data_IF_428427894873
#
_entry.id   IF_428427894873
#
_cell.length_a   1.000
_cell.length_b   1.000
_cell.length_c   1.000
_cell.angle_alpha   90.00
_cell.angle_beta   90.00
_cell.angle_gamma   90.00
#
_symmetry.space_group_name_H-M   'P 1'
#
loop_
_entity.id
_entity.type
_entity.pdbx_description
1 polymer ?
#
# COMPACT_ATOMS: atom_id res chain seq x y z
N UNK A 1 -15.67 -2.26 -17.71
CA UNK A 1 -14.22 -1.79 -17.06
C UNK A 1 -13.00 -2.01 -18.11
N UNK A 2 -12.24 -1.02 -18.31
CA UNK A 2 -10.92 -1.55 -18.81
C UNK A 2 -10.14 -2.34 -18.41
N UNK A 3 -9.41 -3.48 -18.69
CA UNK A 3 -8.25 -4.28 -18.53
C UNK A 3 -7.38 -3.46 -17.67
N UNK A 4 -6.92 -2.43 -18.33
CA UNK A 4 -5.80 -1.78 -17.40
C UNK A 4 -6.08 -1.10 -16.56
N UNK A 5 -7.32 -0.93 -16.13
CA UNK A 5 -7.75 0.00 -15.34
C UNK A 5 -8.28 -1.08 -13.93
N UNK A 6 -8.29 -2.28 -14.30
CA UNK A 6 -8.32 -3.61 -13.46
C UNK A 6 -7.03 -3.96 -12.67
N UNK A 7 -6.10 -3.55 -14.02
CA UNK A 7 -4.55 -4.43 -14.09
C UNK A 7 -4.29 -3.31 -12.99
N UNK A 8 -4.34 -2.07 -13.50
CA UNK A 8 -3.23 -1.23 -12.43
C UNK A 8 -3.82 -0.63 -10.79
N UNK A 9 -5.31 -0.65 -10.48
CA UNK A 9 -5.78 -0.36 -9.51
C UNK A 9 -6.21 -1.39 -8.72
N UNK A 10 -6.33 -2.45 -9.29
CA UNK A 10 -6.88 -3.97 -8.05
C UNK A 10 -5.46 -4.38 -8.27
N UNK A 11 -5.08 -5.06 -9.53
CA UNK A 11 -3.86 -6.21 -9.91
C UNK A 11 -2.59 -6.06 -9.32
N UNK A 12 -2.03 -5.16 -9.44
CA UNK A 12 -1.05 -4.91 -9.36
C UNK A 12 -0.78 -4.22 -7.16
N UNK A 13 -1.61 -3.19 -6.83
CA UNK A 13 -1.45 -3.12 -5.58
C UNK A 13 -1.89 -4.50 -4.37
N UNK A 14 -2.73 -5.75 -5.16
CA UNK A 14 -2.78 -6.49 -4.74
C UNK A 14 -1.86 -7.86 -4.57
N UNK A 15 -0.80 -7.84 -5.58
CA UNK A 15 0.37 -8.58 -5.87
C UNK A 15 1.29 -8.07 -5.19
N UNK A 16 1.53 -6.34 -4.66
CA UNK A 16 2.25 -5.93 -4.01
C UNK A 16 2.16 -5.91 -2.37
N UNK A 17 0.72 -6.24 -2.04
CA UNK A 17 0.20 -6.56 -0.85
C UNK A 17 0.56 -8.60 -0.68
N UNK A 18 0.53 -9.29 -1.35
CA UNK A 18 0.49 -10.61 -1.25
C UNK A 18 2.21 -11.05 -1.36
N UNK A 19 3.20 -10.66 -2.44
CA UNK A 19 4.56 -10.66 -2.17
C UNK A 19 5.06 -9.87 -1.39
N UNK A 20 4.45 -8.71 -0.59
CA UNK A 20 5.21 -7.91 0.65
C UNK A 20 4.63 -9.58 2.01
N UNK A 21 3.56 -9.08 2.28
CA UNK A 21 3.34 -10.14 2.96
C UNK A 21 4.26 -11.73 2.85
N UNK A 22 4.57 -12.02 2.03
CA UNK A 22 5.34 -14.21 1.61
C UNK A 22 6.95 -13.09 2.30
N UNK A 23 7.28 -12.29 1.79
CA UNK A 23 8.31 -11.68 2.31
C UNK A 23 9.03 -11.75 3.54
N UNK A 24 7.56 -10.49 4.22
CA UNK A 24 7.36 -10.13 5.63
C UNK A 24 7.79 -11.83 6.13
N UNK A 25 7.41 -12.53 5.55
CA UNK A 25 7.17 -14.12 6.36
C UNK A 25 8.48 -14.81 6.30
N UNK A 26 8.85 -14.53 5.29
CA UNK A 26 10.44 -15.56 4.88
C UNK A 26 11.16 -14.91 6.12
N UNK A 27 11.36 -13.72 6.34
CA UNK A 27 12.20 -12.66 6.95
C UNK A 27 11.82 -13.28 8.47
N UNK A 28 10.73 -13.02 9.11
CA UNK A 28 10.42 -13.53 10.19
C UNK A 28 11.41 -14.99 10.87
N UNK A 29 10.43 -16.06 9.25
CA UNK A 29 10.83 -17.16 9.55
C UNK A 29 12.81 -17.83 9.79
N UNK A 30 13.20 -16.55 8.92
CA UNK A 30 14.79 -16.78 8.55
C UNK A 30 15.47 -16.10 9.61
N UNK A 31 15.12 -15.30 10.54
CA UNK A 31 15.76 -14.80 11.96
C UNK A 31 15.39 -15.37 12.78
N UNK A 32 14.05 -16.20 13.11
CA UNK A 32 14.39 -17.39 13.90
C UNK A 32 15.35 -18.85 13.94
N UNK A 33 15.10 -19.13 12.68
CA UNK A 33 16.07 -19.97 11.86
C UNK A 33 17.52 -19.62 12.34
N UNK A 34 18.01 -18.85 12.24
CA UNK A 34 19.78 -18.28 12.59
C UNK A 34 19.83 -17.97 13.88
N UNK A 35 19.03 -17.53 14.75
CA UNK A 35 19.18 -17.31 15.85
C UNK A 35 19.40 -18.45 16.71
N UNK A 36 18.77 -19.67 16.85
CA UNK A 36 18.43 -20.58 16.96
C UNK A 36 19.91 -21.47 16.90
N UNK A 37 20.32 -21.43 15.64
CA UNK A 37 21.79 -21.87 14.72
C UNK A 37 22.71 -21.44 15.20
N UNK A 38 22.90 -20.15 15.87
CA UNK A 38 23.86 -19.21 16.34
C UNK A 38 24.00 -19.45 18.34
N UNK A 39 22.67 -20.10 18.60
CA UNK A 39 22.79 -20.22 19.78
C UNK A 39 23.54 -21.01 20.10
N UNK A 40 23.58 -22.65 19.69
CA UNK A 40 24.24 -23.88 20.10
C UNK A 40 25.61 -23.46 20.29
N UNK A 41 26.25 -22.27 19.70
CA UNK A 41 27.95 -22.09 19.81
C UNK A 41 28.39 -21.30 20.52
N UNK A 42 27.55 -20.70 21.92
CA UNK A 42 27.81 -19.53 22.56
C UNK A 42 27.34 -20.32 23.90
N UNK A 43 27.72 -20.67 24.78
CA UNK A 43 27.65 -21.41 26.23
C UNK A 43 27.04 -20.64 27.22
N UNK A 44 25.88 -21.73 27.57
CA UNK A 44 25.52 -21.74 28.71
C UNK A 44 24.97 -20.60 29.86
N UNK A 45 24.86 -19.45 29.27
CA UNK A 45 24.40 -17.89 29.88
C UNK A 45 22.90 -17.61 29.26
N UNK A 46 22.70 -18.52 28.71
CA UNK A 46 21.45 -17.78 27.50
C UNK A 46 19.91 -17.91 27.96
N UNK A 47 19.45 -18.74 29.58
CA UNK A 47 18.41 -18.98 29.74
C UNK A 47 17.10 -17.89 30.19
N UNK A 48 17.80 -16.18 30.50
CA UNK A 48 17.21 -15.42 30.81
C UNK A 48 16.93 -14.56 29.42
N UNK A 49 17.94 -14.68 28.42
CA UNK A 49 18.01 -13.65 27.11
C UNK A 49 16.80 -13.96 26.07
N UNK A 50 16.48 -15.13 26.00
CA UNK A 50 15.33 -15.93 25.49
C UNK A 50 13.87 -15.40 26.12
N UNK A 51 13.66 -14.72 27.13
CA UNK A 51 12.59 -14.44 27.94
C UNK A 51 12.13 -12.93 27.27
N UNK A 52 12.80 -11.90 26.49
CA UNK A 52 12.28 -10.57 26.61
C UNK A 52 12.52 -9.96 25.49
N UNK A 53 12.72 -10.84 23.84
CA UNK A 53 12.16 -10.28 22.89
C UNK A 53 10.80 -10.60 22.25
N UNK A 54 9.92 -9.74 22.50
CA UNK A 54 8.71 -10.12 23.00
C UNK A 54 8.28 -10.57 20.95
N UNK A 55 7.20 -11.26 21.23
CA UNK A 55 6.84 -12.02 20.05
C UNK A 55 6.24 -10.79 19.14
N UNK A 56 5.33 -10.02 19.88
CA UNK A 56 4.77 -8.09 19.11
C UNK A 56 5.64 -7.89 18.58
N UNK A 57 7.00 -8.06 18.96
CA UNK A 57 8.18 -7.43 17.94
C UNK A 57 8.18 -7.51 16.52
N UNK A 58 7.95 -9.02 16.25
CA UNK A 58 7.79 -9.26 15.18
C UNK A 58 6.59 -9.07 14.37
N UNK A 59 5.37 -9.46 15.16
CA UNK A 59 4.33 -8.76 14.24
C UNK A 59 4.14 -7.57 14.15
N UNK A 60 5.22 -6.71 14.76
CA UNK A 60 5.26 -5.41 14.23
C UNK A 60 5.65 -4.80 12.99
N UNK A 61 7.15 -5.93 12.91
CA UNK A 61 7.89 -5.82 11.55
C UNK A 61 6.42 -6.79 10.42
N UNK A 62 6.33 -7.56 10.52
CA UNK A 62 5.24 -8.46 9.75
C UNK A 62 4.15 -7.20 9.17
N UNK A 63 3.45 -6.48 10.08
CA UNK A 63 2.47 -5.71 10.01
C UNK A 63 2.87 -4.38 9.00
N UNK A 64 4.08 -3.89 9.29
CA UNK A 64 4.52 -3.01 8.96
C UNK A 64 5.48 -3.22 6.94
N UNK A 65 5.39 -4.26 6.63
CA UNK A 65 5.76 -4.37 5.64
C UNK A 65 4.17 -4.82 4.67
N UNK A 66 2.78 -5.30 5.39
CA UNK A 66 1.73 -5.98 4.78
C UNK A 66 1.07 -4.94 4.60
N UNK A 67 0.64 -3.82 6.21
CA UNK A 67 -0.48 -2.74 5.66
C UNK A 67 -0.21 -1.39 4.70
N UNK A 68 1.06 -1.43 3.99
CA UNK A 68 1.10 -0.34 3.18
C UNK A 68 0.23 -0.97 1.92
N UNK A 69 0.38 -1.96 1.36
CA UNK A 69 -0.36 -2.68 0.41
C UNK A 69 -1.68 -3.02 0.58
N UNK A 70 -1.98 -3.50 1.34
CA UNK A 70 -3.54 -3.40 1.65
C UNK A 70 -4.14 -2.26 1.93
N UNK A 71 -3.61 -1.17 2.48
CA UNK A 71 -4.15 0.53 2.48
C UNK A 71 -4.41 0.45 0.84
N UNK A 72 -3.19 0.56 0.36
CA UNK A 72 -3.46 0.81 -1.13
C UNK A 72 -4.70 0.39 -2.42
N UNK A 73 -4.76 -1.16 -1.61
CA UNK A 73 -5.44 -2.12 -2.47
C UNK A 73 -7.33 -1.71 -2.04
N UNK A 74 -7.45 -1.19 -0.63
CA UNK A 74 -8.94 -0.75 -0.14
C UNK A 74 -9.12 0.58 -0.47
N UNK A 75 -7.78 1.84 -0.63
CA UNK A 75 -8.28 2.93 -1.06
C UNK A 75 -8.56 2.84 -2.75
N UNK A 76 -7.64 2.00 -3.34
CA UNK A 76 -8.75 1.92 -4.74
C UNK A 76 -10.04 0.86 -4.73
N UNK A 77 -10.21 -0.01 -4.18
CA UNK A 77 -11.20 -0.74 -4.50
C UNK A 77 -12.28 0.72 -3.97
N UNK A 78 -12.46 1.37 -3.35
CA UNK A 78 -13.79 2.24 -2.74
C UNK A 78 -13.40 3.63 -3.71
N UNK A 79 -12.56 4.13 -4.75
CA UNK A 79 -12.48 4.81 -5.51
C UNK A 79 -12.84 4.33 -7.17
N UNK A 80 -12.69 3.03 -7.19
CA UNK A 80 -13.26 2.24 -8.24
C UNK A 80 -14.38 2.10 -8.15
N UNK A 81 -15.49 1.96 -6.64
CA UNK A 81 -16.83 1.83 -6.50
C UNK A 81 -17.40 3.57 -6.63
N UNK A 82 -16.95 4.48 -6.30
CA UNK A 82 -17.66 5.31 -6.17
C UNK A 82 -17.15 6.13 -7.84
N UNK A 83 -16.30 5.65 -8.36
CA UNK A 83 -16.47 5.54 -10.38
C UNK A 83 -17.67 5.12 -10.87
N UNK A 84 -17.57 3.35 -10.46
CA UNK A 84 -18.71 2.97 -10.72
C UNK A 84 -20.24 3.69 -10.96
N UNK A 85 -20.14 4.16 -9.17
CA UNK A 85 -21.51 4.66 -9.06
C UNK A 85 -22.05 6.60 -9.71
N UNK A 86 -20.84 7.07 -10.30
CA UNK A 86 -21.27 8.28 -11.26
C UNK A 86 -20.61 9.20 -9.77
N UNK A 87 -19.87 9.08 -8.95
CA UNK A 87 -18.79 10.27 -7.85
C UNK A 87 -18.29 10.58 -8.55
N UNK A 88 -17.71 9.71 -9.28
CA UNK A 88 -15.94 10.61 -10.11
C UNK A 88 -15.92 10.33 -11.50
N UNK A 89 -15.82 11.54 -11.71
CA UNK A 89 -15.90 11.63 -13.61
C UNK A 89 -14.63 10.40 -13.83
N UNK A 90 -14.62 9.90 -15.37
CA UNK A 90 -13.64 9.42 -15.79
C UNK A 90 -12.64 10.79 -16.30
N UNK A 91 -11.26 10.43 -16.57
CA UNK A 91 -10.06 11.30 -17.17
C UNK A 91 -10.42 11.30 -18.46
N UNK A 92 -10.96 12.34 -18.60
CA UNK A 92 -10.90 12.67 -20.71
C UNK A 92 -9.58 12.12 -21.57
N UNK A 93 -8.58 12.65 -20.60
CA UNK A 93 -7.11 11.84 -21.63
C UNK A 93 -7.01 10.90 -21.72
N UNK A 94 -7.05 9.85 -20.59
CA UNK A 94 -6.19 8.56 -20.42
C UNK A 94 -8.11 7.39 -19.69
N UNK A 95 -9.10 7.76 -19.61
CA UNK A 95 -10.66 7.28 -19.09
C UNK A 95 -10.27 6.47 -17.97
N UNK A 96 -9.02 7.01 -17.05
CA UNK A 96 -9.41 6.13 -15.75
C UNK A 96 -10.12 7.17 -14.70
N UNK A 97 -10.27 6.31 -13.86
CA UNK A 97 -11.14 7.24 -12.49
C UNK A 97 -10.50 8.13 -11.94
N UNK A 98 -11.29 9.45 -11.84
CA UNK A 98 -10.40 10.71 -11.45
C UNK A 98 -10.71 10.92 -9.65
N UNK A 99 -9.47 11.28 -8.80
CA UNK A 99 -10.04 11.44 -7.83
C UNK A 99 -9.86 12.94 -7.54
N UNK A 100 -10.96 13.45 -6.17
CA UNK A 100 -10.41 14.67 -5.70
C UNK A 100 -8.94 15.23 -5.31
N UNK A 101 -8.40 16.40 -5.66
CA UNK A 101 -7.44 16.65 -5.13
C UNK A 101 -7.59 18.18 -5.00
N UNK A 102 -6.99 18.72 -3.47
CA UNK A 102 -6.98 20.07 -3.32
C UNK A 102 -5.59 21.04 -4.18
N UNK A 103 -5.99 22.02 -4.86
CA UNK A 103 -5.14 22.82 -5.25
C UNK A 103 -4.34 23.47 -4.06
N UNK A 104 -2.38 22.98 -4.19
CA UNK A 104 -1.38 23.54 -3.04
C UNK A 104 -1.05 25.24 -3.56
N UNK A 105 -0.94 25.46 -5.04
CA UNK A 105 -0.42 26.67 -4.91
C UNK A 105 -0.91 27.24 -6.48
N UNK A 106 -0.97 28.54 -6.61
CA UNK A 106 -1.49 29.45 -7.65
C UNK A 106 -2.56 30.11 -7.08
N UNK A 107 -3.43 30.61 -8.08
CA UNK A 107 -4.96 31.96 -8.36
C UNK A 107 -5.78 30.38 -7.48
N UNK A 108 -5.70 29.44 -7.51
CA UNK A 108 -6.80 28.57 -7.11
C UNK A 108 -7.03 27.62 -5.43
N UNK A 109 -5.84 28.19 -4.56
CA UNK A 109 -5.03 27.48 -3.60
C UNK A 109 -6.61 27.41 -2.48
N UNK A 110 -6.54 25.80 -2.02
CA UNK A 110 -7.96 25.58 -1.43
C UNK A 110 -8.98 24.94 -1.91
N UNK A 111 -8.99 25.19 -3.14
CA UNK A 111 -10.33 24.61 -4.29
C UNK A 111 -9.78 22.95 -4.74
N UNK A 112 -10.89 22.75 -4.74
CA UNK A 112 -10.90 21.28 -4.93
C UNK A 112 -11.21 20.86 -6.52
N UNK A 113 -10.52 20.20 -7.08
CA UNK A 113 -10.59 19.66 -8.42
C UNK A 113 -10.25 17.64 -8.68
N UNK A 114 -10.74 17.85 -9.73
CA UNK A 114 -10.79 16.55 -10.04
C UNK A 114 -9.18 16.17 -11.14
N UNK A 115 -8.53 15.05 -10.39
CA UNK A 115 -7.01 15.10 -11.18
C UNK A 115 -7.10 13.54 -11.65
N UNK A 116 -6.65 13.25 -12.53
CA UNK A 116 -6.34 11.91 -12.87
C UNK A 116 -5.79 11.10 -11.69
N UNK A 117 -5.83 9.80 -11.66
CA UNK A 117 -5.89 8.72 -10.46
C UNK A 117 -4.08 8.30 -10.87
N UNK A 118 -3.05 8.51 -12.22
CA UNK A 118 -2.80 8.19 -12.60
C UNK A 118 -1.17 9.58 -12.76
N UNK A 119 -1.80 10.63 -12.29
CA UNK A 119 -0.54 11.58 -11.92
C UNK A 119 0.66 11.52 -11.42
N UNK A 120 2.05 11.72 -11.68
CA UNK A 120 1.84 12.52 -12.54
C UNK A 120 2.18 11.93 -14.39
N UNK A 121 2.00 10.42 -14.28
CA UNK A 121 2.04 10.08 -15.45
C UNK A 121 0.71 10.80 -16.40
N UNK A 122 -0.23 11.11 -15.62
CA UNK A 122 -1.21 11.58 -16.72
C UNK A 122 -1.81 13.18 -15.67
N UNK A 123 -1.48 13.87 -16.52
CA UNK A 123 -2.19 15.89 -16.09
C UNK A 123 -3.44 15.95 -16.46
N UNK A 124 -4.17 14.94 -16.57
CA UNK A 124 -6.11 15.02 -16.76
C UNK A 124 -6.29 15.44 -15.36
N UNK A 125 -7.19 16.63 -15.76
CA UNK A 125 -7.62 17.35 -14.66
C UNK A 125 -9.04 18.14 -15.17
N UNK A 126 -10.29 18.19 -13.83
CA UNK A 126 -11.71 18.72 -14.48
C UNK A 126 -11.66 19.52 -13.27
N UNK A 127 -11.93 20.68 -13.48
CA UNK A 127 -12.32 21.52 -12.37
C UNK A 127 -13.74 21.56 -11.66
N UNK A 128 -13.87 21.57 -10.34
CA UNK A 128 -15.32 21.62 -9.79
C UNK A 128 -15.40 23.07 -9.98
N UNK A 129 -16.58 23.39 -10.49
CA UNK A 129 -17.16 24.61 -10.69
C UNK A 129 -17.78 25.31 -9.37
#
# INVERSE_FOLDING_TARGET
MDSRIKRRMLIIPLVYAVVGAIIGFLMIYFIEHQLINMFHAVSKVEIEVKANFPYFVYLILAFSFAIPGLKAFILNLIAVRQWRSGLSPSCPVCGFPMIQRIARRGPYIGQCFWGCYQYPKCCGKIHIG
#
